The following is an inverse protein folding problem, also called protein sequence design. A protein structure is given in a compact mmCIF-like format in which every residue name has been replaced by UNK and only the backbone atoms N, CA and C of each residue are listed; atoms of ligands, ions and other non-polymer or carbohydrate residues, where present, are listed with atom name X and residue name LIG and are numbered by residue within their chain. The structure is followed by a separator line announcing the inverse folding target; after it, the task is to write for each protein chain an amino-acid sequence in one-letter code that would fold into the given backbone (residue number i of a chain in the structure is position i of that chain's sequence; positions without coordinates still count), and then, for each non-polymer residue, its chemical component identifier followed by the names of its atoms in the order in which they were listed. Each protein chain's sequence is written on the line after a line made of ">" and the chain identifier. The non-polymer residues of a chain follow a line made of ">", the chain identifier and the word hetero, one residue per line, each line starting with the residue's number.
data_IF_760831604513
#
_entry.id   IF_760831604513
#
_cell.length_a   1.000
_cell.length_b   1.000
_cell.length_c   1.000
_cell.angle_alpha   90.00
_cell.angle_beta   90.00
_cell.angle_gamma   90.00
#
_symmetry.space_group_name_H-M   'P 1'
#
loop_
_entity.id
_entity.type
_entity.pdbx_description
1 polymer ?
#
# COMPACT_ATOMS: atom_id res chain seq x y z
N UNK A 1 12.08 -4.38 13.83
CA UNK A 1 11.45 -5.42 12.74
C UNK A 1 11.15 -4.96 11.20
N UNK A 2 11.37 -5.54 10.43
CA UNK A 2 10.60 -4.91 9.29
C UNK A 2 9.78 -5.95 8.17
N UNK A 3 8.67 -5.47 7.42
CA UNK A 3 8.07 -6.63 6.70
C UNK A 3 8.96 -7.23 5.26
N UNK A 4 8.59 -8.73 5.75
CA UNK A 4 9.78 -9.27 5.05
C UNK A 4 8.69 -8.98 3.15
N UNK A 5 8.69 -8.03 2.93
CA UNK A 5 7.87 -8.02 1.23
C UNK A 5 8.91 -9.26 -0.05
N UNK A 6 9.98 -9.37 0.12
CA UNK A 6 10.67 -10.55 -0.96
C UNK A 6 10.07 -12.07 -0.61
N UNK A 7 10.36 -12.27 1.03
CA UNK A 7 9.93 -13.95 1.29
C UNK A 7 7.94 -13.87 0.74
N UNK A 8 7.52 -12.51 1.05
CA UNK A 8 5.94 -12.93 0.82
C UNK A 8 5.30 -12.79 -0.90
N UNK A 9 6.31 -12.24 -1.49
CA UNK A 9 5.86 -11.86 -2.95
C UNK A 9 6.64 -13.55 -3.42
N UNK A 10 7.36 -14.30 -2.95
CA UNK A 10 8.34 -15.31 -3.03
C UNK A 10 7.04 -16.49 -2.94
N UNK A 11 6.35 -16.57 -1.54
CA UNK A 11 5.46 -17.17 -1.42
C UNK A 11 4.26 -17.31 -1.97
N UNK A 12 3.85 -16.14 -2.88
CA UNK A 12 2.42 -15.69 -3.37
C UNK A 12 2.64 -16.66 -5.13
N UNK A 13 3.69 -16.37 -5.32
CA UNK A 13 3.91 -16.47 -6.61
C UNK A 13 4.29 -18.12 -6.66
N UNK A 14 4.95 -19.05 -5.58
CA UNK A 14 4.21 -19.99 -5.27
C UNK A 14 3.19 -20.62 -5.33
N UNK A 15 2.51 -20.23 -4.33
CA UNK A 15 0.83 -20.53 -4.59
C UNK A 15 0.21 -20.13 -5.52
N UNK A 16 0.48 -19.40 -6.28
CA UNK A 16 -0.18 -19.19 -7.79
C UNK A 16 -0.16 -20.25 -8.79
N UNK A 17 1.43 -20.71 -8.19
CA UNK A 17 1.82 -21.74 -9.90
C UNK A 17 1.45 -23.01 -9.51
N UNK A 18 0.91 -23.44 -7.88
CA UNK A 18 0.35 -24.55 -7.08
C UNK A 18 -1.00 -24.44 -7.58
N UNK A 19 -1.70 -23.58 -7.54
CA UNK A 19 -3.02 -22.99 -7.50
C UNK A 19 -3.68 -22.64 -9.29
N UNK A 20 -2.40 -22.44 -10.24
CA UNK A 20 -2.97 -22.62 -11.71
C UNK A 20 -4.00 -23.39 -11.76
N UNK A 21 -5.09 -22.69 -12.69
CA UNK A 21 -5.95 -23.56 -13.02
C UNK A 21 -5.82 -22.79 -14.64
N UNK A 22 -5.85 -24.04 -15.31
CA UNK A 22 -5.74 -23.07 -16.81
C UNK A 22 -6.97 -23.56 -17.64
N UNK A 23 -7.82 -23.72 -16.66
CA UNK A 23 -9.36 -23.58 -17.04
C UNK A 23 -10.28 -22.43 -16.86
N UNK A 24 -9.60 -21.65 -15.49
CA UNK A 24 -10.68 -20.59 -15.22
C UNK A 24 -10.38 -19.50 -15.94
N UNK A 25 -11.54 -19.04 -15.67
CA UNK A 25 -11.88 -18.02 -17.11
C UNK A 25 -10.47 -16.61 -17.12
N UNK A 26 -10.20 -16.11 -16.21
CA UNK A 26 -9.00 -15.05 -16.25
C UNK A 26 -7.65 -15.72 -17.00
N UNK A 27 -7.36 -17.16 -17.02
CA UNK A 27 -6.21 -17.54 -17.46
C UNK A 27 -6.54 -17.97 -18.95
N UNK A 28 -7.53 -18.54 -19.06
CA UNK A 28 -7.96 -18.82 -20.25
C UNK A 28 -7.70 -17.40 -21.28
N UNK A 29 -8.81 -16.48 -20.64
CA UNK A 29 -8.58 -14.83 -21.49
C UNK A 29 -7.06 -14.61 -21.97
N UNK A 30 -6.15 -14.56 -20.92
CA UNK A 30 -4.58 -14.52 -20.76
C UNK A 30 -4.05 -15.23 -21.98
N UNK A 31 -4.00 -16.70 -22.28
CA UNK A 31 -4.01 -17.71 -22.71
C UNK A 31 -4.33 -17.23 -24.35
N UNK A 32 -5.41 -17.00 -24.79
CA UNK A 32 -6.65 -16.47 -25.92
C UNK A 32 -5.53 -15.47 -26.22
N UNK A 33 -5.26 -14.44 -25.15
CA UNK A 33 -4.72 -13.28 -26.13
C UNK A 33 -3.27 -13.47 -26.37
N UNK A 34 -2.80 -14.35 -25.84
CA UNK A 34 -1.85 -14.60 -26.38
C UNK A 34 -1.29 -15.37 -27.87
N UNK A 35 -2.29 -16.14 -27.74
CA UNK A 35 -2.27 -17.01 -29.35
C UNK A 35 -2.43 -16.09 -30.10
N UNK A 36 -3.76 -15.07 -30.11
CA UNK A 36 -3.72 -13.93 -31.18
C UNK A 36 -2.55 -13.25 -31.35
N UNK A 37 -1.66 -12.45 -30.46
CA UNK A 37 -0.92 -12.04 -30.51
C UNK A 37 0.32 -12.64 -31.58
N UNK A 38 0.41 -13.75 -31.25
CA UNK A 38 1.40 -14.18 -31.56
C UNK A 38 1.15 -15.52 -32.86
N UNK A 39 -0.54 -15.67 -33.05
CA UNK A 39 -0.76 -16.63 -34.17
C UNK A 39 -0.52 -17.96 -33.68
N UNK A 40 -0.82 -18.42 -32.98
CA UNK A 40 -0.47 -19.38 -32.26
C UNK A 40 -2.08 -20.33 -32.02
N UNK A 41 -1.82 -22.16 -32.17
CA UNK A 41 -2.90 -22.38 -31.98
C UNK A 41 -3.54 -22.72 -30.35
N UNK A 42 -4.70 -23.30 -30.12
CA UNK A 42 -4.95 -22.58 -28.59
C UNK A 42 -4.60 -23.92 -28.10
N UNK A 43 -5.44 -24.74 -28.83
CA UNK A 43 -5.20 -26.59 -28.06
C UNK A 43 -3.48 -26.56 -28.06
N UNK A 44 -2.96 -26.61 -29.01
CA UNK A 44 -0.95 -26.29 -29.01
C UNK A 44 -0.49 -25.85 -27.89
N UNK A 45 -1.18 -24.35 -27.35
CA UNK A 45 -0.32 -23.95 -26.04
C UNK A 45 -0.85 -24.35 -25.01
N UNK A 46 -2.31 -25.11 -25.23
CA UNK A 46 -2.79 -25.58 -23.58
C UNK A 46 -1.83 -27.18 -23.28
N UNK A 47 -1.71 -27.36 -24.27
CA UNK A 47 -0.76 -28.38 -24.02
C UNK A 47 0.91 -28.93 -23.74
N UNK A 48 1.43 -27.47 -24.51
CA UNK A 48 2.56 -27.18 -24.22
C UNK A 48 2.53 -26.43 -22.39
N UNK A 49 1.53 -26.00 -22.03
CA UNK A 49 1.59 -25.63 -20.35
C UNK A 49 1.49 -26.54 -19.59
N UNK A 50 0.72 -27.83 -20.18
CA UNK A 50 0.70 -28.76 -18.86
C UNK A 50 2.06 -29.56 -19.14
N UNK A 51 2.57 -29.67 -19.99
CA UNK A 51 4.24 -29.95 -19.91
C UNK A 51 5.53 -29.38 -18.83
N UNK A 52 5.34 -28.29 -19.19
CA UNK A 52 5.84 -27.02 -18.86
C UNK A 52 6.11 -26.28 -17.89
N UNK A 53 6.35 -26.55 -16.45
CA UNK A 53 6.56 -25.81 -15.78
C UNK A 53 7.11 -24.35 -15.86
N UNK A 54 7.92 -24.20 -16.91
CA UNK A 54 7.90 -22.60 -17.46
C UNK A 54 7.39 -21.88 -17.33
N UNK A 55 6.42 -22.33 -18.76
CA UNK A 55 5.45 -21.97 -19.94
C UNK A 55 3.93 -21.26 -18.67
N UNK A 56 3.76 -22.55 -17.83
CA UNK A 56 2.93 -22.01 -16.66
C UNK A 56 3.20 -21.34 -15.94
N UNK A 57 4.35 -20.85 -15.65
CA UNK A 57 5.16 -19.96 -14.45
C UNK A 57 4.82 -18.73 -15.40
N UNK A 58 4.85 -18.25 -16.69
CA UNK A 58 4.55 -17.39 -17.35
C UNK A 58 3.27 -16.70 -17.45
N UNK A 59 1.91 -18.14 -17.41
CA UNK A 59 0.71 -16.97 -17.43
C UNK A 59 0.06 -16.57 -15.93
N UNK A 60 0.74 -17.18 -14.61
CA UNK A 60 0.25 -16.64 -13.22
C UNK A 60 0.15 -15.61 -13.04
N UNK A 61 -0.81 -15.18 -12.22
CA UNK A 61 -1.00 -13.94 -11.44
C UNK A 61 0.23 -13.74 -11.14
N UNK A 62 0.38 -12.08 -11.77
CA UNK A 62 1.03 -11.18 -10.98
C UNK A 62 0.63 -11.03 -9.63
N UNK A 63 2.05 -11.52 -8.50
CA UNK A 63 1.34 -11.02 -7.11
C UNK A 63 1.52 -9.41 -6.92
N UNK A 64 2.07 -8.61 -7.96
CA UNK A 64 2.54 -7.15 -7.56
C UNK A 64 1.04 -6.53 -7.90
N UNK A 65 0.01 -7.36 -8.78
CA UNK A 65 -1.37 -7.10 -9.31
C UNK A 65 -2.33 -7.51 -8.41
N UNK A 66 -2.14 -7.86 -7.18
CA UNK A 66 -2.54 -8.66 -6.23
C UNK A 66 -2.60 -8.42 -4.87
N UNK A 67 -1.81 -6.87 -4.61
CA UNK A 67 -1.99 -6.34 -3.74
C UNK A 67 -1.13 -6.63 -2.75
N UNK A 68 0.43 -7.48 -3.07
CA UNK A 68 0.60 -8.30 -2.22
C UNK A 68 1.59 -7.28 -1.36
N UNK A 69 1.94 -6.19 -1.43
CA UNK A 69 2.88 -5.79 -0.58
C UNK A 69 2.11 -4.37 0.33
N UNK A 70 0.83 -3.99 0.14
CA UNK A 70 -0.35 -3.46 0.88
C UNK A 70 -0.68 -4.44 2.09
N UNK A 71 -0.80 -6.03 1.49
CA UNK A 71 -1.50 -6.97 2.54
C UNK A 71 -0.08 -7.87 3.39
N UNK A 72 1.09 -7.62 2.99
CA UNK A 72 2.57 -8.00 3.51
C UNK A 72 2.31 -6.75 4.40
N UNK A 73 2.48 -5.19 4.22
CA UNK A 73 2.81 -3.94 5.59
C UNK A 73 1.32 -3.86 6.55
N UNK A 74 0.25 -4.41 6.31
CA UNK A 74 -0.97 -5.04 6.97
C UNK A 74 -0.85 -5.59 8.46
N UNK A 75 0.02 -7.10 7.79
CA UNK A 75 -0.29 -8.00 8.63
C UNK A 75 1.44 -7.37 9.49
N UNK A 76 2.68 -6.74 9.13
CA UNK A 76 2.86 -6.13 10.15
C UNK A 76 3.25 -5.05 11.39
N UNK A 77 2.01 -4.48 10.23
CA UNK A 77 1.64 -3.28 11.47
C UNK A 77 0.58 -3.90 12.57
N UNK A 78 -0.13 -4.85 12.26
CA UNK A 78 -1.09 -5.26 13.03
C UNK A 78 -0.50 -6.34 13.76
N UNK A 79 0.93 -7.20 13.59
CA UNK A 79 1.58 -7.83 14.14
C UNK A 79 2.10 -7.09 15.27
N UNK A 80 2.42 -5.76 15.49
CA UNK A 80 3.33 -5.23 16.73
C UNK A 80 2.44 -5.37 17.71
N UNK A 81 3.01 -5.09 18.94
CA UNK A 81 3.18 -5.08 20.57
C UNK A 81 2.13 -3.64 20.38
N UNK A 82 0.88 -4.01 21.06
CA UNK A 82 -0.25 -2.90 21.46
C UNK A 82 -0.84 -2.47 20.15
N UNK A 83 -0.57 -2.53 19.02
CA UNK A 83 -1.64 -3.05 18.14
C UNK A 83 -2.98 -3.20 18.44
N UNK A 84 -3.92 -2.69 18.36
CA UNK A 84 -4.91 -3.48 18.34
C UNK A 84 -5.90 -2.84 17.04
N UNK A 85 -7.18 -3.28 16.88
CA UNK A 85 -8.43 -2.64 16.12
C UNK A 85 -8.26 -2.03 14.52
N UNK A 86 -6.84 -2.96 14.06
CA UNK A 86 -6.45 -2.69 12.65
C UNK A 86 -7.58 -3.15 11.96
N UNK A 87 -7.42 -2.16 10.99
CA UNK A 87 -8.73 -2.17 9.82
C UNK A 87 -8.08 -1.74 8.53
N UNK A 88 -8.09 -2.85 7.71
CA UNK A 88 -7.97 -2.56 5.88
C UNK A 88 -8.69 -1.68 5.67
N UNK A 89 -8.53 -0.71 5.02
CA UNK A 89 -9.54 0.60 5.08
C UNK A 89 -10.05 0.10 3.41
N UNK A 90 -11.35 0.58 3.49
CA UNK A 90 -11.64 0.43 1.70
C UNK A 90 -10.86 1.23 0.58
N UNK A 91 -10.18 0.97 -0.31
CA UNK A 91 -9.17 1.16 -1.34
C UNK A 91 -10.27 1.43 -2.53
N UNK A 92 -10.42 2.55 -2.90
CA UNK A 92 -10.86 2.85 -4.90
C UNK A 92 -12.36 3.17 -4.94
N UNK A 93 -12.87 3.25 -3.43
CA UNK A 93 -14.34 3.48 -3.15
C UNK A 93 -14.89 5.05 -3.20
N UNK A 94 -16.04 5.45 -3.94
CA UNK A 94 -16.21 6.67 -4.25
C UNK A 94 -17.02 6.82 -2.81
N UNK A 95 -17.38 6.15 -1.91
CA UNK A 95 -18.41 6.92 -0.76
C UNK A 95 -18.02 6.41 0.53
N UNK A 96 -16.54 5.27 0.37
CA UNK A 96 -16.95 4.04 1.84
C UNK A 96 -14.70 4.45 1.76
N UNK A 97 -14.09 4.76 0.49
CA UNK A 97 -12.65 4.87 1.38
C UNK A 97 -12.35 6.23 2.03
N UNK A 98 -11.44 6.02 2.90
CA UNK A 98 -11.19 7.19 4.08
C UNK A 98 -10.32 7.96 3.18
N UNK A 99 -10.29 8.81 3.47
CA UNK A 99 -9.15 10.38 2.61
C UNK A 99 -8.55 11.08 4.18
N UNK A 100 -7.34 11.93 4.24
CA UNK A 100 -7.28 12.86 4.92
C UNK A 100 -7.34 14.33 4.34
N UNK A 101 -8.34 14.97 4.60
CA UNK A 101 -7.91 16.39 3.60
C UNK A 101 -8.13 17.90 4.85
N UNK A 102 -7.31 18.77 4.99
CA UNK A 102 -7.43 20.21 5.47
C UNK A 102 -7.71 19.77 6.67
N UNK A 103 -6.82 18.59 6.89
CA UNK A 103 -6.49 18.09 8.64
C UNK A 103 -7.60 17.19 9.53
N UNK A 104 -8.73 16.95 8.30
CA UNK A 104 -10.21 16.18 8.95
C UNK A 104 -9.63 14.67 8.23
N UNK A 105 -10.46 13.85 8.65
CA UNK A 105 -10.76 12.26 8.67
C UNK A 105 -11.67 12.51 7.65
N UNK A 106 -12.48 12.03 6.80
CA UNK A 106 -13.06 12.31 5.49
C UNK A 106 -13.53 10.85 5.04
N UNK A 107 -14.80 10.37 4.61
CA UNK A 107 -15.26 9.25 3.60
C UNK A 107 -15.63 10.14 2.28
N UNK A 108 -15.12 9.19 1.45
CA UNK A 108 -15.15 9.70 -0.45
C UNK A 108 -16.05 10.45 -0.70
N UNK A 109 -17.32 10.23 0.03
CA UNK A 109 -18.37 10.54 -0.43
C UNK A 109 -18.95 12.54 -0.43
N UNK A 110 -17.72 12.73 0.88
CA UNK A 110 -17.92 14.09 1.78
C UNK A 110 -16.93 14.90 1.15
N UNK A 111 -15.63 14.32 0.02
CA UNK A 111 -14.31 15.28 0.18
C UNK A 111 -14.85 15.48 -1.59
N UNK A 112 -14.45 16.62 -1.60
CA UNK A 112 -14.38 17.13 -3.39
C UNK A 112 -14.21 16.87 -4.28
N UNK A 113 -14.80 16.41 -5.59
CA UNK A 113 -14.65 15.68 -6.63
C UNK A 113 -12.75 16.29 -7.34
N UNK A 114 -12.37 17.69 -6.93
CA UNK A 114 -10.88 17.76 -7.34
C UNK A 114 -9.93 17.32 -6.54
N UNK A 115 -9.95 17.14 -4.66
CA UNK A 115 -9.28 16.36 -3.94
C UNK A 115 -9.46 14.72 -4.95
N UNK A 116 -10.60 14.25 -4.63
CA UNK A 116 -10.55 12.50 -5.34
C UNK A 116 -9.92 12.48 -6.24
N UNK A 117 -9.74 13.37 -7.00
CA UNK A 117 -9.03 12.71 -8.37
C UNK A 117 -7.42 12.83 -8.44
N UNK A 118 -6.94 13.52 -7.60
CA UNK A 118 -5.61 13.76 -7.18
C UNK A 118 -5.33 13.21 -5.83
N UNK A 119 -5.60 12.96 -4.97
CA UNK A 119 -5.00 11.95 -3.68
C UNK A 119 -5.55 10.90 -3.39
N UNK A 120 -5.00 10.14 -3.37
CA UNK A 120 -5.14 8.61 -2.98
C UNK A 120 -5.68 8.14 -1.73
N UNK A 121 -6.62 7.72 -1.43
CA UNK A 121 -7.45 6.85 -0.07
C UNK A 121 -6.49 6.54 0.67
N UNK A 122 -6.51 6.54 2.41
CA UNK A 122 -6.03 6.03 3.36
C UNK A 122 -5.89 4.18 3.18
N UNK A 123 -4.44 3.89 3.11
CA UNK A 123 -4.73 2.07 2.86
C UNK A 123 -5.11 1.57 4.92
N UNK A 124 -4.79 1.96 5.80
CA UNK A 124 -4.87 1.28 6.87
C UNK A 124 -5.53 2.30 8.14
N UNK A 125 -5.88 1.87 9.24
CA UNK A 125 -6.00 2.18 10.54
C UNK A 125 -6.10 1.43 11.91
N UNK A 126 -5.68 1.73 12.67
CA UNK A 126 -5.70 1.00 14.08
C UNK A 126 -5.42 2.05 15.13
N UNK A 127 -5.46 1.53 16.16
CA UNK A 127 -5.37 1.40 17.26
C UNK A 127 -3.65 1.40 18.28
N UNK A 128 -3.46 1.94 19.33
CA UNK A 128 -2.00 1.76 20.13
C UNK A 128 -2.20 1.73 21.35
N UNK A 129 -2.26 0.70 22.28
CA UNK A 129 -1.88 0.42 23.77
C UNK A 129 -3.35 1.48 24.40
N UNK A 130 -3.61 2.29 24.88
CA UNK A 130 -4.70 3.08 25.66
C UNK A 130 -4.92 4.85 25.37
N UNK A 131 -3.84 4.55 23.99
CA UNK A 131 -4.23 6.04 23.10
C UNK A 131 -5.63 5.78 22.91
N UNK A 132 -6.09 6.90 23.02
CA UNK A 132 -7.42 7.70 22.80
C UNK A 132 -7.62 8.10 21.41
N UNK A 133 -5.97 8.07 20.66
CA UNK A 133 -5.40 8.74 19.15
C UNK A 133 -5.68 7.48 18.07
N UNK A 134 -6.45 8.07 17.16
CA UNK A 134 -6.55 7.06 16.18
C UNK A 134 -5.11 6.95 15.35
N UNK A 135 -4.93 6.30 14.51
CA UNK A 135 -3.98 6.05 13.79
C UNK A 135 -3.78 5.46 12.26
N UNK A 136 -3.57 6.47 11.39
CA UNK A 136 -4.09 6.64 10.16
C UNK A 136 -2.88 6.12 9.22
N UNK A 137 -2.56 5.17 8.35
CA UNK A 137 -1.59 4.71 7.50
C UNK A 137 -1.62 4.99 6.21
N UNK A 138 -1.04 5.90 4.99
CA UNK A 138 -0.66 5.77 4.13
C UNK A 138 0.54 5.07 3.97
N UNK A 139 0.20 4.01 3.04
CA UNK A 139 1.39 2.77 2.49
C UNK A 139 1.95 2.77 1.01
N UNK A 140 3.03 3.19 0.86
CA UNK A 140 3.54 2.72 -0.30
C UNK A 140 4.88 1.95 -0.42
N UNK A 141 4.97 1.08 -0.89
CA UNK A 141 5.68 0.21 -1.31
C UNK A 141 6.69 0.81 -2.99
N UNK A 142 7.96 0.99 -3.69
CA UNK A 142 8.18 1.10 -4.37
C UNK A 142 9.63 0.22 -4.57
N UNK A 143 10.21 -0.82 -5.69
CA UNK A 143 10.88 -1.21 -5.70
C UNK A 143 11.96 -0.50 -6.85
N UNK A 144 12.91 -1.10 -7.13
CA UNK A 144 13.87 -0.46 -8.36
C UNK A 144 13.64 -0.08 -9.62
N UNK A 145 14.04 1.01 -10.10
CA UNK A 145 14.00 1.51 -10.95
C UNK A 145 13.01 1.36 -12.32
N UNK A 146 12.28 2.27 -12.92
CA UNK A 146 11.63 2.45 -13.90
C UNK A 146 10.13 3.34 -14.11
N UNK A 147 9.86 3.61 -15.25
CA UNK A 147 9.20 5.06 -15.91
C UNK A 147 7.59 5.10 -14.72
N UNK A 148 6.90 4.32 -13.96
CA UNK A 148 5.70 4.70 -12.91
C UNK A 148 6.38 4.79 -11.69
N UNK A 149 7.57 5.08 -11.04
CA UNK A 149 7.89 5.16 -9.88
C UNK A 149 7.27 7.11 -9.57
N UNK A 150 7.43 7.77 -10.67
CA UNK A 150 7.28 9.61 -10.39
C UNK A 150 6.03 9.03 -9.90
N UNK A 151 5.05 8.14 -10.87
CA UNK A 151 3.62 8.42 -10.70
C UNK A 151 3.33 7.91 -8.66
N UNK A 152 4.28 7.27 -8.09
CA UNK A 152 3.81 6.60 -6.77
C UNK A 152 4.54 7.65 -5.64
N UNK A 153 5.64 8.31 -6.19
CA UNK A 153 5.93 9.53 -5.83
C UNK A 153 4.77 10.74 -5.72
N UNK A 154 3.97 11.02 -6.46
CA UNK A 154 3.07 12.07 -7.20
C UNK A 154 1.76 11.62 -6.50
N UNK A 155 1.79 10.57 -5.88
CA UNK A 155 0.43 9.94 -5.32
C UNK A 155 0.66 10.17 -3.47
N UNK A 156 1.96 10.23 -3.21
CA UNK A 156 2.68 10.34 -1.70
C UNK A 156 2.10 12.02 -1.23
N UNK A 157 2.94 12.86 -2.20
CA UNK A 157 2.62 14.40 -2.28
C UNK A 157 1.46 14.63 -2.26
N UNK A 158 0.98 14.11 -3.24
CA UNK A 158 -0.78 14.63 -3.49
C UNK A 158 -1.24 14.03 -2.31
N UNK A 159 -1.48 13.72 -1.44
CA UNK A 159 -1.99 13.11 -0.43
C UNK A 159 -1.62 14.16 0.70
N UNK A 160 -0.34 14.24 0.60
CA UNK A 160 0.25 15.57 1.66
C UNK A 160 -0.35 16.43 1.80
N UNK A 161 -0.30 16.87 0.62
CA UNK A 161 -0.94 18.38 -0.08
C UNK A 161 -2.36 18.59 0.08
N UNK A 162 -3.18 16.82 0.10
CA UNK A 162 -4.53 17.29 0.63
C UNK A 162 -4.53 17.73 1.89
N UNK A 163 -3.75 16.59 2.50
CA UNK A 163 -4.18 16.69 4.10
C UNK A 163 -3.78 17.95 4.66
N UNK A 164 -2.78 18.51 4.37
CA UNK A 164 -2.41 20.38 5.57
C UNK A 164 -3.74 20.87 5.43
N UNK A 165 -3.69 21.67 6.50
CA UNK A 165 -4.14 23.02 6.43
C UNK A 165 -3.77 23.81 6.67
N UNK A 166 -4.35 25.08 6.56
CA UNK A 166 -3.75 26.25 6.74
C UNK A 166 -4.15 27.27 8.19
N UNK A 167 -4.93 26.19 8.68
CA UNK A 167 -5.31 26.59 9.81
C UNK A 167 -5.64 25.06 10.51
N UNK A 168 -4.53 24.60 11.07
CA UNK A 168 -4.07 23.59 12.22
C UNK A 168 -5.37 23.94 13.39
N UNK A 169 -5.99 22.46 13.42
CA UNK A 169 -6.97 22.42 14.65
C UNK A 169 -6.45 21.27 15.57
N UNK A 170 -6.69 21.31 17.04
CA UNK A 170 -6.46 20.51 17.54
C UNK A 170 -7.20 18.67 16.80
N UNK A 171 -6.13 17.63 17.04
CA UNK A 171 -5.92 16.17 16.30
C UNK A 171 -6.30 14.94 17.02
N UNK A 172 -7.30 14.89 16.94
CA UNK A 172 -7.48 13.60 17.50
C UNK A 172 -6.83 12.32 16.66
N UNK A 173 -5.95 12.34 15.92
CA UNK A 173 -5.59 11.53 15.02
C UNK A 173 -3.71 11.56 14.46
N UNK A 174 -3.20 10.24 13.94
CA UNK A 174 -1.80 10.72 13.58
C UNK A 174 -1.82 9.68 12.11
N UNK A 175 -1.06 10.77 11.56
CA UNK A 175 -1.13 10.17 10.13
C UNK A 175 0.12 9.66 9.57
N UNK A 176 0.65 8.63 9.83
CA UNK A 176 1.84 7.60 9.24
C UNK A 176 2.02 7.77 7.12
N UNK A 177 2.89 8.63 6.98
CA UNK A 177 3.52 7.90 4.98
C UNK A 177 4.14 6.94 5.76
N UNK A 178 3.96 5.72 5.19
CA UNK A 178 4.91 4.48 5.38
C UNK A 178 5.52 3.95 3.82
N UNK A 179 6.72 4.54 3.25
CA UNK A 179 7.10 4.61 2.24
C UNK A 179 8.45 3.20 2.52
N UNK A 180 8.16 2.31 1.58
CA UNK A 180 8.91 0.76 1.67
C UNK A 180 9.94 0.67 -0.22
N UNK A 181 11.01 0.38 0.27
CA UNK A 181 11.50 -0.88 -1.03
C UNK A 181 12.69 0.47 -1.24
N UNK A 182 13.21 -0.01 -2.52
CA UNK A 182 14.57 0.81 -2.65
C UNK A 182 14.45 1.61 -3.46
N UNK A 183 13.55 2.68 -4.15
CA UNK A 183 13.41 3.88 -4.70
C UNK A 183 13.43 4.88 -3.38
N UNK A 184 12.69 4.42 -1.92
CA UNK A 184 12.44 5.46 -1.29
C UNK A 184 13.97 5.32 0.03
N UNK A 185 15.31 5.90 -0.63
CA UNK A 185 16.45 6.40 -0.39
C UNK A 185 16.35 7.26 0.57
N UNK A 186 17.40 7.55 1.26
CA UNK A 186 17.57 8.91 2.40
C UNK A 186 17.23 10.00 1.26
N UNK A 187 17.98 10.34 0.35
CA UNK A 187 17.52 11.53 -0.56
C UNK A 187 16.09 11.86 -0.70
N UNK A 188 15.31 10.49 -1.14
CA UNK A 188 13.92 10.56 -1.22
C UNK A 188 12.80 10.80 0.01
N UNK A 189 13.66 10.32 0.60
CA UNK A 189 12.68 10.24 2.25
C UNK A 189 13.16 11.85 2.65
N UNK A 190 14.01 12.28 2.47
CA UNK A 190 14.36 14.04 2.76
C UNK A 190 13.62 14.91 1.64
N UNK A 191 13.50 14.43 0.99
CA UNK A 191 12.54 15.60 -0.61
C UNK A 191 11.15 15.11 -0.29
N UNK A 192 10.58 14.30 0.14
CA UNK A 192 9.34 13.81 0.65
C UNK A 192 9.41 14.27 2.35
N UNK A 193 9.96 14.30 3.07
CA UNK A 193 9.77 14.85 4.45
C UNK A 193 9.55 16.77 4.10
N UNK A 194 10.31 17.22 3.43
CA UNK A 194 9.73 18.42 3.18
C UNK A 194 8.27 18.94 2.68
N UNK A 195 7.84 17.97 3.11
CA UNK A 195 6.21 18.32 2.58
C UNK A 195 5.72 17.83 4.00
N UNK A 196 6.05 17.69 4.72
CA UNK A 196 5.04 17.26 6.03
C UNK A 196 5.89 18.69 7.83
N UNK A 197 6.91 18.84 6.94
CA UNK A 197 7.49 19.97 8.07
C UNK A 197 6.71 20.72 8.69
N UNK A 198 6.77 21.00 9.83
CA UNK A 198 5.86 21.83 10.77
C UNK A 198 4.60 21.34 11.13
N UNK A 199 4.42 20.16 10.65
CA UNK A 199 2.86 19.69 11.02
C UNK A 199 3.38 18.70 11.96
N UNK A 200 2.59 18.45 13.16
CA UNK A 200 3.41 17.54 14.52
C UNK A 200 2.70 16.30 14.52
N UNK A 201 1.31 16.22 13.68
CA UNK A 201 0.67 14.67 14.13
C UNK A 201 1.14 13.84 12.56
N UNK A 202 1.87 14.13 12.07
CA UNK A 202 2.42 13.73 10.60
C UNK A 202 3.67 12.68 10.52
N UNK A 203 3.92 11.95 9.90
CA UNK A 203 4.93 11.69 10.27
C UNK A 203 5.33 10.55 9.10
N UNK A 204 6.94 10.58 8.51
CA UNK A 204 7.33 9.81 7.50
C UNK A 204 8.17 9.03 7.74
N UNK A 205 8.23 7.42 7.31
CA UNK A 205 9.06 6.83 8.01
C UNK A 205 8.84 5.44 6.97
N UNK A 206 10.04 4.58 7.41
CA UNK A 206 9.98 2.87 6.77
C UNK A 206 9.06 2.43 7.74
N UNK A 207 8.59 1.08 7.26
CA UNK A 207 7.88 -0.15 8.19
C UNK A 207 8.44 -0.37 9.14
N UNK A 208 9.63 -0.45 8.78
CA UNK A 208 11.00 -0.77 10.14
C UNK A 208 11.22 0.02 11.70
N UNK A 209 10.73 1.49 11.11
CA UNK A 209 10.81 2.51 12.23
C UNK A 209 9.52 2.76 12.90
N UNK A 210 8.59 2.22 12.68
CA UNK A 210 7.12 2.35 13.13
C UNK A 210 6.78 2.03 14.49
N UNK A 211 7.42 0.55 15.19
CA UNK A 211 7.42 0.62 16.50
C UNK A 211 7.74 1.65 17.16
N UNK A 212 9.17 1.84 16.98
CA UNK A 212 9.91 2.99 17.72
C UNK A 212 9.42 4.49 17.77
N UNK A 213 8.61 4.50 16.46
CA UNK A 213 7.77 5.84 16.62
C UNK A 213 6.90 5.89 17.35
N UNK A 214 5.82 4.79 17.58
CA UNK A 214 4.85 4.51 18.30
C UNK A 214 4.88 4.67 19.91
N UNK A 215 6.38 3.62 20.11
CA UNK A 215 6.58 3.64 21.59
C UNK A 215 7.04 5.04 21.80
N UNK A 216 7.64 6.24 21.17
CA UNK A 216 8.28 7.52 21.11
C UNK A 216 6.86 8.43 21.59
N UNK A 217 5.84 8.36 20.52
CA UNK A 217 4.59 9.01 20.19
C UNK A 217 3.98 8.74 21.94
N UNK A 218 3.72 7.32 22.74
CA UNK A 218 2.56 6.56 23.56
C UNK A 218 3.70 7.53 24.98
N UNK A 219 5.07 7.60 25.01
CA UNK A 219 6.18 7.94 26.05
C UNK A 219 5.51 9.69 26.33
N UNK A 220 5.56 10.17 25.52
CA UNK A 220 5.14 11.63 25.16
C UNK A 220 3.52 12.05 26.10
N UNK A 221 2.83 11.00 25.60
CA UNK A 221 1.31 11.13 26.17
C UNK A 221 1.46 11.24 27.55
N UNK A 222 2.75 9.69 28.22
CA UNK A 222 2.50 9.34 29.71
C UNK A 222 3.32 10.68 30.68
N UNK A 223 3.96 11.61 29.99
CA UNK A 223 4.29 13.08 30.93
C UNK A 223 3.69 13.99 30.82
N UNK A 224 2.47 14.16 30.28
CA UNK A 224 1.84 15.14 30.61
C UNK A 224 0.52 15.04 31.77
#
# INVERSE_FOLDING_TARGET
>A
MEPNYDLNLKMQLKNNLENFDINSESERLKIEKFCEKFNFKLDEVYDEIKKSKFLKAFFIKNPTKQNIYEKTAFEFISSIEGVHDAENLPNGSKTNSVYISDQEVRKGRDVPISIRKKAKSIDFKFMYKDLKTEFYVFHKYTGESGGAQDNQKNDIINSMNAAKSAHPCDKDFVLFYICDGAYYNKEKMIELGNNITGISNFYLLKSGDLENKLKSIFDGYKCI
#
